data_IF_804683998486
#
_entry.id   IF_804683998486
#
_cell.length_a   1.000
_cell.length_b   1.000
_cell.length_c   1.000
_cell.angle_alpha   90.00
_cell.angle_beta   90.00
_cell.angle_gamma   90.00
#
_symmetry.space_group_name_H-M   'P 1'
#
loop_
_entity.id
_entity.type
_entity.pdbx_description
1 polymer ?
#
# COMPACT_ATOMS: atom_id res chain seq x y z
N UNK A 1 0.43 37.12 9.28
CA UNK A 1 0.21 35.72 8.34
C UNK A 1 -0.72 35.20 9.28
N UNK A 2 -2.50 35.01 8.38
CA UNK A 2 -3.62 34.55 9.21
C UNK A 2 -3.45 33.24 9.80
N UNK A 3 -4.44 32.98 10.30
CA UNK A 3 -4.70 31.24 10.94
C UNK A 3 -4.30 30.21 9.98
N UNK A 4 -4.70 30.44 8.70
CA UNK A 4 -4.59 29.17 7.43
C UNK A 4 -2.98 29.06 7.41
N UNK A 5 -2.08 29.84 7.17
CA UNK A 5 -1.04 29.47 6.52
C UNK A 5 -0.22 29.40 7.80
N UNK A 6 -0.67 29.24 8.94
CA UNK A 6 0.13 28.58 10.05
C UNK A 6 -0.30 27.08 10.14
N UNK A 7 -1.37 26.78 10.20
CA UNK A 7 -1.84 25.94 10.58
C UNK A 7 -1.72 24.16 9.14
N UNK A 8 -1.32 25.03 8.18
CA UNK A 8 -0.75 24.20 6.91
C UNK A 8 1.12 24.16 7.24
N UNK A 9 1.65 24.91 7.50
CA UNK A 9 2.72 25.07 7.82
C UNK A 9 3.06 24.05 8.78
N UNK A 10 2.25 23.79 9.83
CA UNK A 10 2.25 22.75 10.90
C UNK A 10 2.35 21.21 11.11
N UNK A 11 1.12 21.27 10.07
CA UNK A 11 0.72 20.02 9.55
C UNK A 11 1.87 19.49 8.64
N UNK A 12 2.86 20.67 7.51
CA UNK A 12 3.08 19.63 6.44
C UNK A 12 4.78 19.53 7.43
N UNK A 13 4.94 20.25 8.55
CA UNK A 13 6.32 19.97 9.29
C UNK A 13 6.54 18.72 10.18
N UNK A 14 5.19 18.49 10.70
CA UNK A 14 5.06 17.07 11.47
C UNK A 14 4.69 16.17 10.44
N UNK A 15 4.20 16.69 9.03
CA UNK A 15 4.05 14.89 7.98
C UNK A 15 5.46 14.60 7.46
N UNK A 16 6.44 15.99 7.26
CA UNK A 16 7.11 15.71 6.69
C UNK A 16 8.48 14.59 7.74
N UNK A 17 8.23 15.05 9.23
CA UNK A 17 8.96 13.58 10.16
C UNK A 17 8.24 12.53 10.20
N UNK A 18 6.65 12.43 9.76
CA UNK A 18 6.07 11.10 10.39
C UNK A 18 6.21 10.36 9.17
N UNK A 19 6.51 10.91 7.59
CA UNK A 19 7.02 10.18 6.86
C UNK A 19 8.21 9.44 6.90
N UNK A 20 8.83 9.92 7.14
CA UNK A 20 10.40 8.86 7.43
C UNK A 20 9.54 7.89 8.59
N UNK A 21 8.93 7.89 9.09
CA UNK A 21 9.06 6.71 10.03
C UNK A 21 7.46 5.99 9.42
N UNK A 22 6.55 6.29 8.74
CA UNK A 22 5.80 5.83 7.65
C UNK A 22 6.90 4.66 6.54
N UNK A 23 8.10 5.50 6.19
CA UNK A 23 8.72 4.72 5.56
C UNK A 23 9.36 3.40 6.26
N UNK A 24 9.84 3.57 7.33
CA UNK A 24 10.27 2.34 8.37
C UNK A 24 9.77 0.97 8.41
N UNK A 25 8.00 2.10 8.83
CA UNK A 25 7.16 0.88 8.90
C UNK A 25 6.07 0.25 7.65
N UNK A 26 6.45 0.78 6.78
CA UNK A 26 6.25 0.22 4.89
C UNK A 26 7.45 -0.92 4.71
N UNK A 27 8.61 -0.82 5.62
CA UNK A 27 9.65 -1.89 5.36
C UNK A 27 8.97 -3.23 6.28
N UNK A 28 8.33 -3.10 7.30
CA UNK A 28 7.88 -3.96 8.71
C UNK A 28 7.21 -4.95 7.46
N UNK A 29 5.94 -4.38 6.89
CA UNK A 29 4.72 -5.11 6.60
C UNK A 29 5.11 -6.09 5.21
N UNK A 30 6.32 -4.83 4.44
CA UNK A 30 6.85 -5.63 2.98
C UNK A 30 7.66 -6.95 2.95
N UNK A 31 8.42 -6.90 3.73
CA UNK A 31 9.85 -7.69 4.33
C UNK A 31 9.98 -8.31 5.39
N UNK A 32 10.16 -7.11 6.49
CA UNK A 32 11.13 -8.09 7.83
C UNK A 32 9.86 -9.02 8.66
N UNK A 33 9.11 -8.18 8.69
CA UNK A 33 8.08 -8.91 9.77
C UNK A 33 7.90 -10.77 8.92
N UNK A 34 7.77 -10.42 7.93
CA UNK A 34 7.32 -12.26 7.22
C UNK A 34 8.66 -12.66 7.10
N UNK A 35 9.54 -12.25 7.23
CA UNK A 35 11.24 -12.79 6.99
C UNK A 35 11.73 -12.72 8.17
N UNK A 36 11.13 -12.81 9.64
CA UNK A 36 11.51 -13.12 10.66
C UNK A 36 10.20 -14.47 10.78
N UNK A 37 9.04 -14.32 10.81
CA UNK A 37 8.31 -14.99 10.69
C UNK A 37 8.31 -16.98 10.08
N UNK A 38 9.39 -16.45 8.71
CA UNK A 38 9.88 -17.58 8.25
C UNK A 38 11.39 -18.07 8.90
N UNK A 39 12.22 -17.28 8.97
CA UNK A 39 13.87 -17.61 9.37
C UNK A 39 13.96 -17.62 10.55
N UNK A 40 13.43 -16.99 11.43
CA UNK A 40 13.43 -17.35 12.88
C UNK A 40 12.22 -18.24 13.40
N UNK A 41 10.91 -18.27 12.87
CA UNK A 41 9.97 -19.34 13.37
C UNK A 41 9.35 -19.98 13.47
N UNK A 42 10.15 -20.29 11.85
CA UNK A 42 9.52 -21.45 10.90
C UNK A 42 8.13 -21.29 10.97
N UNK A 43 7.37 -20.37 10.55
CA UNK A 43 6.45 -20.05 11.00
C UNK A 43 5.57 -21.04 9.93
N UNK A 44 4.50 -21.53 10.12
CA UNK A 44 3.16 -22.00 9.44
C UNK A 44 2.27 -21.30 8.24
N UNK A 45 1.94 -21.95 7.26
CA UNK A 45 1.32 -21.06 5.76
C UNK A 45 0.32 -20.06 6.64
N UNK A 46 -0.44 -20.61 8.23
CA UNK A 46 -1.73 -19.32 8.16
C UNK A 46 -1.22 -18.43 8.70
N UNK A 47 0.52 -18.79 9.94
CA UNK A 47 0.71 -17.35 10.70
C UNK A 47 1.08 -16.53 9.97
N UNK A 48 2.17 -16.94 8.49
CA UNK A 48 3.15 -16.21 7.52
C UNK A 48 1.62 -15.33 6.53
N UNK A 49 0.50 -16.16 6.47
CA UNK A 49 -0.87 -15.53 5.38
C UNK A 49 -1.20 -14.39 6.24
N UNK A 50 -1.08 -14.66 8.49
CA UNK A 50 -2.17 -13.29 9.11
C UNK A 50 -0.89 -12.22 9.13
N UNK A 51 0.63 -12.64 9.53
CA UNK A 51 1.46 -12.12 8.93
C UNK A 51 1.65 -11.09 7.76
N UNK A 52 1.37 -11.78 6.89
CA UNK A 52 1.11 -10.54 5.33
C UNK A 52 0.06 -10.10 5.44
N UNK A 53 -1.21 -10.65 5.70
CA UNK A 53 -2.44 -9.47 5.40
C UNK A 53 -2.18 -7.88 6.66
N UNK A 54 -1.33 -7.98 7.53
CA UNK A 54 -1.80 -7.39 8.58
C UNK A 54 -1.87 -6.03 8.70
N UNK A 55 -1.29 -4.98 7.16
CA UNK A 55 -1.67 -3.78 6.76
C UNK A 55 -3.22 -3.65 6.01
N UNK A 56 -3.30 -5.42 5.67
CA UNK A 56 -4.44 -5.16 4.69
C UNK A 56 -6.01 -4.78 5.87
N UNK A 57 -5.86 -5.68 6.62
CA UNK A 57 -6.73 -5.97 7.85
C UNK A 57 -6.53 -3.93 8.35
N UNK A 58 -6.05 -3.19 8.65
CA UNK A 58 -6.19 -2.14 8.67
C UNK A 58 -7.21 -1.36 7.65
N UNK A 59 -6.91 -1.23 6.52
CA UNK A 59 -7.66 -1.06 5.35
C UNK A 59 -9.21 -1.64 5.45
N UNK A 60 -9.43 -2.74 5.94
CA UNK A 60 -10.50 -3.64 6.12
C UNK A 60 -11.52 -3.13 7.17
N UNK A 61 -10.87 -2.56 8.41
CA UNK A 61 -11.48 -2.12 9.34
C UNK A 61 -11.68 -0.37 9.59
N UNK A 62 -10.54 0.36 8.62
CA UNK A 62 -10.88 1.64 8.68
C UNK A 62 -12.06 2.13 8.73
N UNK A 63 -13.40 1.69 8.01
CA UNK A 63 -14.63 2.39 8.17
C UNK A 63 -15.26 2.72 9.28
N UNK A 64 -14.72 1.07 10.40
CA UNK A 64 -14.96 0.91 11.69
C UNK A 64 -14.51 1.61 12.26
N UNK A 65 -13.20 2.10 12.43
CA UNK A 65 -12.53 2.66 12.99
C UNK A 65 -12.96 4.82 12.85
N UNK A 66 -13.27 4.99 11.28
CA UNK A 66 -13.94 6.47 10.86
C UNK A 66 -15.26 6.42 12.09
N UNK A 67 -16.10 5.79 11.90
CA UNK A 67 -17.30 5.72 12.40
C UNK A 67 -17.11 6.05 14.13
N UNK A 68 -16.45 5.30 14.65
CA UNK A 68 -16.02 4.71 16.11
C UNK A 68 -15.07 6.54 16.22
N UNK A 69 -14.39 6.95 15.56
CA UNK A 69 -13.58 8.47 15.96
C UNK A 69 -14.57 9.78 15.69
N UNK A 70 -16.01 9.27 15.07
CA UNK A 70 -17.18 10.38 14.37
C UNK A 70 -18.16 10.71 16.16
N UNK A 71 -18.29 9.03 16.18
CA UNK A 71 -19.34 9.26 17.65
C UNK A 71 -18.57 9.62 19.01
N UNK A 72 -16.74 9.41 18.53
CA UNK A 72 -16.64 9.57 20.12
C UNK A 72 -16.35 11.38 20.23
N UNK A 73 -16.42 12.49 19.19
CA UNK A 73 -16.59 13.51 18.82
C UNK A 73 -14.69 13.94 19.00
N UNK A 74 -14.30 12.93 18.76
CA UNK A 74 -12.28 13.15 19.36
C UNK A 74 -12.03 14.11 17.28
N UNK A 75 -10.65 14.68 17.76
CA UNK A 75 -10.46 15.72 16.34
C UNK A 75 -9.51 14.52 15.58
N UNK A 76 -9.66 14.57 14.47
CA UNK A 76 -9.21 13.58 13.68
C UNK A 76 -7.52 12.83 14.13
N UNK A 77 -6.73 14.37 14.41
CA UNK A 77 -5.48 14.13 14.54
C UNK A 77 -4.46 13.33 15.74
N UNK A 78 -5.31 13.65 16.91
CA UNK A 78 -5.59 12.90 18.41
C UNK A 78 -6.10 11.45 17.75
N UNK A 79 -7.28 11.16 17.28
CA UNK A 79 -7.57 10.24 17.51
C UNK A 79 -6.72 9.03 16.32
N UNK A 80 -5.93 9.34 15.65
CA UNK A 80 -5.04 9.18 14.43
C UNK A 80 -4.00 8.16 15.64
N UNK A 81 -3.20 9.38 16.42
CA UNK A 81 -2.40 9.97 17.02
C UNK A 81 -2.57 8.80 18.53
N UNK A 82 -3.61 8.46 18.98
CA UNK A 82 -3.75 7.47 20.04
C UNK A 82 -4.28 5.98 19.32
N UNK A 83 -4.34 5.84 18.66
CA UNK A 83 -4.73 4.47 17.91
C UNK A 83 -3.25 4.34 17.14
N UNK A 84 -2.14 5.20 17.17
CA UNK A 84 -0.91 4.81 16.54
C UNK A 84 -0.21 3.85 18.06
N UNK A 85 -0.38 5.07 19.07
CA UNK A 85 0.32 5.00 20.33
C UNK A 85 -0.25 3.34 20.82
N UNK A 86 -1.32 3.32 20.63
CA UNK A 86 -1.85 1.69 21.00
C UNK A 86 -0.98 0.01 19.60
N UNK A 87 -1.11 0.95 18.71
CA UNK A 87 -0.03 0.06 17.79
C UNK A 87 1.37 -0.20 18.34
N UNK A 88 2.07 0.86 18.97
CA UNK A 88 3.27 1.38 19.30
C UNK A 88 3.75 0.51 20.51
N UNK A 89 2.46 0.15 21.31
CA UNK A 89 2.30 -0.84 22.63
C UNK A 89 2.41 -2.28 21.97
N UNK A 90 2.02 -2.47 21.41
CA UNK A 90 1.55 -3.75 20.83
C UNK A 90 2.77 -4.30 19.63
N UNK A 91 3.85 -3.68 19.35
CA UNK A 91 5.04 -3.75 18.63
C UNK A 91 6.04 -3.81 20.26
N UNK A 92 5.80 -3.21 21.31
CA UNK A 92 6.90 -3.26 22.80
C UNK A 92 6.47 -4.75 22.85
N UNK A 93 5.05 -4.89 23.04
CA UNK A 93 4.80 -6.38 23.61
C UNK A 93 5.08 -7.66 22.55
N UNK A 94 4.98 -7.67 21.70
CA UNK A 94 5.42 -8.69 20.27
C UNK A 94 6.87 -8.69 20.36
N UNK A 95 8.08 -7.79 21.21
CA UNK A 95 9.12 -7.63 21.69
C UNK A 95 9.60 -8.24 22.87
N UNK A 96 8.79 -7.97 23.71
CA UNK A 96 9.00 -8.46 25.31
C UNK A 96 8.23 -9.85 25.43
N UNK A 97 7.27 -10.15 24.80
CA UNK A 97 6.33 -12.01 25.06
C UNK A 97 7.02 -12.69 23.78
N UNK A 98 7.24 -13.98 24.62
CA UNK A 98 8.42 -14.83 23.16
C UNK A 98 7.30 -15.88 23.02
N UNK A 99 7.71 -16.29 21.58
CA UNK A 99 6.55 -17.15 20.82
C UNK A 99 5.77 -16.86 19.75
N UNK A 100 5.60 -17.53 19.05
CA UNK A 100 5.35 -17.33 17.95
C UNK A 100 3.62 -16.31 17.54
N UNK A 101 2.77 -17.12 18.65
CA UNK A 101 1.69 -16.67 18.71
C UNK A 101 1.81 -15.05 19.16
N UNK A 102 2.20 -14.80 20.19
CA UNK A 102 2.33 -13.41 20.52
C UNK A 102 3.28 -12.55 19.41
N UNK A 103 3.53 -12.97 18.99
CA UNK A 103 4.87 -12.17 17.91
C UNK A 103 3.49 -12.00 16.45
N UNK A 104 3.04 -12.92 15.90
CA UNK A 104 1.46 -12.72 15.27
C UNK A 104 0.76 -11.82 15.47
N UNK A 105 0.12 -11.42 17.03
CA UNK A 105 -0.90 -11.00 17.09
C UNK A 105 -0.45 -9.62 17.44
N UNK A 106 0.77 -9.43 17.71
CA UNK A 106 1.23 -8.24 18.31
C UNK A 106 1.27 -7.20 17.61
N UNK A 107 2.09 -8.30 16.45
CA UNK A 107 2.35 -7.63 15.28
C UNK A 107 1.57 -7.38 13.70
N UNK A 108 0.18 -8.06 13.62
CA UNK A 108 -0.86 -7.76 13.01
C UNK A 108 -1.66 -6.88 13.50
N UNK A 109 -1.76 -6.21 15.20
CA UNK A 109 -2.51 -5.46 15.48
C UNK A 109 -2.11 -4.13 15.80
N UNK A 110 -0.87 -4.05 15.55
CA UNK A 110 0.19 -3.07 15.52
C UNK A 110 0.29 -2.48 14.05
N UNK A 111 0.36 -3.40 12.69
CA UNK A 111 0.36 -2.96 11.13
C UNK A 111 -1.10 -2.92 11.00
N UNK A 112 -2.30 -3.51 11.39
CA UNK A 112 -3.68 -3.02 11.63
C UNK A 112 -3.94 -1.45 12.38
N UNK A 113 -3.45 -0.97 13.48
CA UNK A 113 -3.62 0.70 13.56
C UNK A 113 -2.77 1.27 12.44
N UNK A 114 -1.78 1.32 11.78
CA UNK A 114 -0.62 1.76 11.13
C UNK A 114 -1.52 2.06 9.72
N UNK A 115 -2.51 0.79 9.51
CA UNK A 115 -3.09 1.58 7.98
C UNK A 115 -4.98 1.78 8.14
N UNK A 116 -5.60 1.78 9.66
CA UNK A 116 -6.52 1.63 9.83
C UNK A 116 -7.04 3.28 10.08
N UNK A 117 -5.56 3.88 10.02
CA UNK A 117 -5.77 5.94 10.53
C UNK A 117 -6.29 6.37 8.67
N UNK A 118 -5.67 5.29 7.96
CA UNK A 118 -5.62 6.25 6.71
C UNK A 118 -6.69 7.28 6.27
N UNK A 119 -8.00 6.73 6.70
CA UNK A 119 -8.86 7.86 5.88
C UNK A 119 -9.15 9.09 6.97
N UNK A 120 -8.56 9.15 8.08
CA UNK A 120 -8.65 9.89 9.03
C UNK A 120 -6.92 11.08 9.11
N UNK A 121 -5.99 10.37 8.57
CA UNK A 121 -5.10 11.08 7.53
C UNK A 121 -5.67 12.25 6.22
N UNK A 122 -6.27 11.43 5.38
CA UNK A 122 -6.89 12.02 4.31
C UNK A 122 -7.67 13.09 4.65
N UNK A 123 -8.88 13.02 5.81
CA UNK A 123 -9.26 14.02 6.11
C UNK A 123 -8.74 15.44 6.81
N UNK A 124 -7.46 15.17 7.76
CA UNK A 124 -6.94 16.08 8.22
C UNK A 124 -6.29 16.59 7.10
N UNK A 125 -5.95 16.20 5.44
CA UNK A 125 -4.88 16.79 4.32
C UNK A 125 -5.97 17.44 3.70
N UNK A 126 -7.25 17.26 3.68
CA UNK A 126 -8.22 17.87 3.47
C UNK A 126 -8.39 19.32 3.59
N UNK A 127 -8.61 19.60 5.37
CA UNK A 127 -8.88 20.36 6.38
C UNK A 127 -7.35 21.26 6.57
N UNK A 128 -6.20 20.67 6.11
CA UNK A 128 -5.41 21.38 6.26
C UNK A 128 -4.57 21.93 5.11
N UNK A 129 -4.27 21.54 4.10
CA UNK A 129 -3.98 21.54 3.00
C UNK A 129 -4.78 22.40 1.90
N UNK A 130 -4.68 23.43 1.29
CA UNK A 130 -5.19 24.53 0.38
C UNK A 130 -4.71 23.44 -0.93
N UNK A 131 -6.08 23.34 -1.60
CA UNK A 131 -6.71 22.35 -2.72
C UNK A 131 -5.84 22.68 -4.11
N UNK A 132 -5.17 23.55 -4.40
CA UNK A 132 -4.09 23.98 -5.51
C UNK A 132 -2.90 23.48 -4.40
N UNK A 133 -2.37 23.54 -2.84
CA UNK A 133 -0.90 22.73 -3.06
C UNK A 133 -1.08 21.67 -2.49
N UNK A 134 -2.09 20.97 -1.86
CA UNK A 134 -2.34 19.79 -1.42
C UNK A 134 -1.33 18.40 -2.29
N UNK A 135 -1.34 18.11 -3.64
CA UNK A 135 -0.99 17.25 -4.41
C UNK A 135 0.79 17.37 -4.19
N UNK A 136 1.67 18.40 -4.16
CA UNK A 136 2.87 18.74 -3.83
C UNK A 136 3.07 18.63 -2.42
N UNK A 137 2.79 19.18 -1.87
CA UNK A 137 3.00 18.90 -0.35
C UNK A 137 2.25 17.02 -0.34
N UNK A 138 2.35 16.34 -0.35
CA UNK A 138 1.99 14.83 -0.17
C UNK A 138 2.95 14.91 -1.15
N UNK A 139 2.92 14.70 -2.14
CA UNK A 139 4.91 14.36 -3.22
C UNK A 139 5.45 14.28 -2.14
N UNK A 140 5.72 15.48 -1.92
CA UNK A 140 7.48 15.16 -0.95
C UNK A 140 7.06 14.70 0.52
N UNK A 141 6.48 14.18 0.90
CA UNK A 141 6.23 13.24 2.29
C UNK A 141 6.26 11.99 1.36
N UNK A 142 5.70 11.58 0.62
CA UNK A 142 5.40 10.45 -0.40
C UNK A 142 6.93 10.40 -0.74
N UNK A 143 8.03 11.16 -1.23
CA UNK A 143 9.15 10.48 -1.64
C UNK A 143 10.16 10.46 -0.54
N UNK A 144 9.81 11.15 1.00
CA UNK A 144 10.64 10.74 2.19
C UNK A 144 10.53 9.47 2.54
N UNK A 145 9.23 8.92 2.57
CA UNK A 145 8.87 7.50 2.59
C UNK A 145 9.74 6.57 2.02
N UNK A 146 9.73 6.68 0.54
CA UNK A 146 10.11 5.55 -0.14
C UNK A 146 11.45 6.13 0.03
N UNK A 147 12.25 6.52 0.04
CA UNK A 147 13.78 6.85 0.49
C UNK A 147 14.44 6.43 1.65
N UNK A 148 13.62 6.73 2.97
CA UNK A 148 13.30 6.36 3.82
C UNK A 148 13.38 4.22 3.93
N UNK A 149 12.24 4.11 3.44
CA UNK A 149 12.33 2.56 3.49
C UNK A 149 12.79 1.98 2.28
N UNK A 150 14.09 2.95 1.94
CA UNK A 150 15.34 1.94 0.99
C UNK A 150 16.37 1.85 1.97
N UNK A 151 16.42 3.18 2.50
CA UNK A 151 17.57 3.48 3.56
C UNK A 151 17.63 2.65 4.67
N UNK A 152 16.43 2.55 5.43
CA UNK A 152 15.87 1.32 5.98
C UNK A 152 15.88 -0.14 5.85
N UNK A 153 15.53 -0.38 5.13
CA UNK A 153 15.72 -2.05 4.59
C UNK A 153 17.01 -2.49 4.04
N UNK A 154 17.71 -1.34 3.90
CA UNK A 154 19.31 -1.72 4.10
C UNK A 154 20.27 -1.92 4.96
N UNK A 155 20.11 -0.86 6.45
CA UNK A 155 20.41 -0.77 7.51
C UNK A 155 19.87 -1.64 8.55
N UNK A 156 18.60 -2.15 8.33
CA UNK A 156 17.98 -3.44 8.98
C UNK A 156 18.24 -4.96 8.65
N UNK A 157 18.19 -4.63 7.31
CA UNK A 157 18.98 -6.10 6.46
C UNK A 157 20.09 -6.45 6.76
N UNK A 158 21.01 -5.65 6.87
CA UNK A 158 22.46 -5.84 7.25
C UNK A 158 22.40 -6.18 8.73
N UNK A 159 22.00 -5.29 9.49
CA UNK A 159 21.65 -5.55 10.87
C UNK A 159 21.48 -6.87 11.56
N UNK A 160 19.99 -7.58 10.75
CA UNK A 160 19.81 -9.17 10.89
C UNK A 160 20.53 -9.64 10.39
N UNK A 161 21.27 -10.26 9.11
CA UNK A 161 21.91 -10.61 8.49
C UNK A 161 22.93 -11.52 9.05
N UNK A 162 23.64 -11.45 10.16
CA UNK A 162 24.28 -12.06 10.82
C UNK A 162 23.65 -12.69 11.83
N UNK A 163 22.83 -12.47 12.12
CA UNK A 163 21.70 -12.77 13.52
C UNK A 163 20.37 -12.80 13.51
N UNK A 164 19.63 -13.48 13.00
CA UNK A 164 17.94 -13.19 13.11
C UNK A 164 17.54 -12.89 14.55
N UNK A 165 18.06 -13.49 15.34
CA UNK A 165 17.51 -13.83 16.66
C UNK A 165 17.17 -11.79 17.39
N UNK A 166 17.88 -11.01 16.72
CA UNK A 166 18.43 -9.75 16.87
C UNK A 166 16.51 -8.75 16.63
N UNK A 167 15.98 -9.78 16.10
CA UNK A 167 14.82 -9.03 15.66
C UNK A 167 13.85 -8.30 16.72
N UNK A 168 14.23 -8.74 17.71
CA UNK A 168 12.75 -7.95 18.83
C UNK A 168 13.56 -6.34 18.83
N UNK A 169 15.17 -6.16 18.42
CA UNK A 169 15.58 -4.68 18.28
C UNK A 169 15.08 -3.77 17.32
N UNK A 170 14.01 -4.86 15.97
CA UNK A 170 13.71 -4.18 14.72
C UNK A 170 12.55 -3.98 15.19
N UNK A 171 11.78 -4.64 16.03
CA UNK A 171 10.29 -4.44 16.81
C UNK A 171 10.36 -2.85 17.51
N UNK A 172 11.53 -2.93 18.34
CA UNK A 172 11.43 -1.70 19.39
C UNK A 172 11.62 -0.42 18.05
N UNK A 173 12.30 -0.73 16.91
CA UNK A 173 12.50 0.49 15.98
C UNK A 173 11.14 0.71 15.11
N UNK A 174 10.42 -0.46 15.42
CA UNK A 174 9.05 0.05 14.74
C UNK A 174 7.68 0.28 15.79
N UNK A 175 8.15 -0.16 17.01
CA UNK A 175 7.55 0.13 17.90
C UNK A 175 7.69 2.30 18.49
N UNK A 176 9.04 2.53 18.35
CA UNK A 176 9.65 3.72 18.15
C UNK A 176 9.01 4.43 17.14
N UNK A 177 8.85 3.98 15.80
CA UNK A 177 8.52 4.81 14.98
C UNK A 177 7.44 4.80 14.67
N UNK A 178 6.19 3.86 15.11
CA UNK A 178 4.56 4.33 15.42
C UNK A 178 4.62 5.30 16.47
N UNK A 179 5.66 5.31 17.91
CA UNK A 179 5.12 6.40 18.89
C UNK A 179 5.40 7.62 18.31
N UNK A 180 7.04 8.02 17.75
CA UNK A 180 6.92 9.33 16.89
C UNK A 180 5.89 9.63 15.86
N UNK A 181 5.45 8.53 15.15
CA UNK A 181 4.13 9.16 14.03
C UNK A 181 3.00 9.77 15.14
N UNK A 182 2.77 8.76 16.24
CA UNK A 182 1.59 9.26 16.99
C UNK A 182 1.78 10.57 17.70
N UNK A 183 3.07 10.80 18.08
CA UNK A 183 3.50 12.36 18.24
C UNK A 183 3.38 13.28 17.23
N UNK A 184 3.91 13.28 16.17
CA UNK A 184 3.80 13.87 15.36
C UNK A 184 2.52 14.65 14.96
N UNK A 185 1.28 13.36 15.09
CA UNK A 185 -0.27 13.48 14.63
C UNK A 185 -1.20 14.59 15.59
N UNK A 186 -0.39 13.67 16.96
CA UNK A 186 -0.75 15.22 18.35
C UNK A 186 -0.95 16.14 18.36
N UNK A 187 0.51 16.70 17.80
CA UNK A 187 0.85 18.03 17.10
C UNK A 187 -0.19 18.66 16.17
N UNK A 188 -0.85 17.85 14.98
CA UNK A 188 -1.30 18.55 14.15
C UNK A 188 -2.49 18.98 14.78
N UNK A 189 -3.28 20.27 14.43
CA UNK A 189 -4.52 20.85 14.38
C UNK A 189 -5.45 20.01 13.32
N UNK A 190 -6.53 19.82 13.97
CA UNK A 190 -7.47 19.36 13.45
C UNK A 190 -8.85 19.40 14.21
N UNK A 191 -10.08 19.36 13.89
CA UNK A 191 -11.34 19.12 14.45
C UNK A 191 -12.17 17.75 13.72
N UNK A 192 -13.31 18.06 14.73
CA UNK A 192 -13.71 16.48 15.21
C UNK A 192 -14.73 16.50 13.52
N UNK A 193 -14.53 14.98 12.91
CA UNK A 193 -15.64 14.72 11.69
C UNK A 193 -17.08 15.04 11.89
N UNK A 194 -17.50 16.04 11.61
CA UNK A 194 -18.99 16.13 11.26
C UNK A 194 -19.89 14.56 11.37
N UNK A 195 -20.78 14.56 12.27
CA UNK A 195 -21.65 13.16 12.21
C UNK A 195 -22.63 13.81 11.19
N UNK A 196 -22.53 13.65 10.21
CA UNK A 196 -24.04 13.90 9.13
C UNK A 196 -24.63 12.74 8.74
N UNK A 197 -24.71 11.76 10.31
CA UNK A 197 -25.79 10.54 10.49
C UNK A 197 -25.33 9.62 9.07
N UNK A 198 -24.22 9.25 8.74
CA UNK A 198 -23.94 8.17 8.00
C UNK A 198 -23.09 8.10 6.73
N UNK A 199 -22.20 8.14 6.96
CA UNK A 199 -20.86 7.20 6.38
C UNK A 199 -20.98 5.86 6.76
N UNK A 200 -21.72 5.41 6.44
CA UNK A 200 -21.64 3.81 6.68
C UNK A 200 -21.19 3.04 5.72
N UNK A 201 -19.89 2.36 5.60
CA UNK A 201 -18.84 1.86 4.54
C UNK A 201 -19.56 1.03 3.31
N UNK A 202 -20.36 0.50 4.09
CA UNK A 202 -21.51 -0.84 3.30
C UNK A 202 -22.59 0.30 2.16
N UNK A 203 -22.86 2.05 2.77
CA UNK A 203 -23.62 2.53 1.48
C UNK A 203 -22.79 2.45 0.03
N UNK A 204 -21.80 3.04 0.22
CA UNK A 204 -20.32 3.42 -0.64
C UNK A 204 -20.58 2.20 -1.65
N UNK A 205 -20.73 0.87 -1.28
CA UNK A 205 -20.98 0.00 -2.21
C UNK A 205 -22.47 -0.04 -3.67
N UNK A 206 -23.07 0.52 -2.78
CA UNK A 206 -24.22 1.28 -4.30
C UNK A 206 -23.83 1.17 -5.20
N UNK A 207 -22.54 2.19 -5.04
CA UNK A 207 -22.01 2.96 -6.94
C UNK A 207 -21.56 2.00 -7.71
N UNK A 208 -20.91 1.09 -6.87
CA UNK A 208 -20.88 -0.77 -7.53
C UNK A 208 -22.02 -1.15 -8.20
N UNK A 209 -23.12 -1.39 -8.02
CA UNK A 209 -24.02 -0.95 -8.59
C UNK A 209 -24.59 -0.58 -9.50
N UNK A 210 -24.72 0.93 -9.12
CA UNK A 210 -25.32 1.59 -9.79
C UNK A 210 -24.19 2.28 -11.17
N UNK A 211 -23.11 2.20 -11.42
CA UNK A 211 -22.17 2.87 -11.81
C UNK A 211 -21.51 1.86 -12.74
N UNK A 212 -21.41 1.71 -14.02
CA UNK A 212 -20.97 0.55 -14.51
C UNK A 212 -19.91 0.61 -15.03
N UNK A 213 -19.11 1.89 -15.22
CA UNK A 213 -17.69 2.05 -15.33
C UNK A 213 -17.26 1.75 -14.20
N UNK A 214 -17.54 2.61 -13.30
CA UNK A 214 -16.67 2.44 -11.82
C UNK A 214 -16.48 0.77 -11.26
N UNK A 215 -17.72 0.21 -11.82
CA UNK A 215 -18.43 -1.35 -11.23
C UNK A 215 -16.70 -2.36 -12.04
N UNK A 216 -16.60 -1.60 -13.36
CA UNK A 216 -15.86 -2.65 -14.28
C UNK A 216 -14.31 -2.36 -13.97
N UNK A 217 -14.09 -1.06 -13.88
CA UNK A 217 -12.67 -0.62 -13.50
C UNK A 217 -12.46 -1.25 -11.89
N UNK A 218 -13.18 -1.48 -10.98
CA UNK A 218 -12.94 -2.02 -9.88
C UNK A 218 -12.76 -3.43 -9.95
N UNK A 219 -13.53 -4.31 -10.49
CA UNK A 219 -13.52 -5.65 -10.87
C UNK A 219 -11.98 -5.84 -11.63
N UNK A 220 -11.05 -4.58 -12.45
CA UNK A 220 -9.92 -4.68 -13.10
C UNK A 220 -9.10 -4.57 -11.68
N UNK A 221 -9.73 -3.67 -10.31
CA UNK A 221 -8.52 -3.74 -9.54
C UNK A 221 -8.90 -4.35 -8.91
N UNK A 222 -9.50 -5.20 -8.88
CA UNK A 222 -9.71 -5.99 -7.57
C UNK A 222 -9.38 -7.45 -8.24
N UNK A 223 -9.38 -8.00 -9.46
CA UNK A 223 -8.12 -9.20 -9.92
C UNK A 223 -7.10 -8.98 -10.23
N UNK A 224 -6.71 -7.43 -10.59
CA UNK A 224 -5.39 -7.65 -10.72
C UNK A 224 -3.98 -7.13 -9.25
N UNK A 225 -5.12 -6.98 -8.52
CA UNK A 225 -4.17 -6.24 -7.19
C UNK A 225 -4.42 -7.61 -5.95
N UNK A 226 -5.68 -8.53 -6.45
CA UNK A 226 -5.37 -9.76 -5.96
C UNK A 226 -4.21 -10.92 -6.25
N UNK A 227 -3.83 -10.90 -7.39
CA UNK A 227 -2.75 -11.34 -8.14
C UNK A 227 -1.50 -11.15 -7.87
N UNK A 228 -1.62 -9.59 -7.47
CA UNK A 228 -0.46 -9.03 -7.30
C UNK A 228 -0.26 -9.38 -5.98
N UNK A 229 -0.95 -9.25 -4.79
CA UNK A 229 -1.60 -9.42 -3.28
C UNK A 229 -1.02 -10.76 -2.86
N UNK A 230 -1.13 -11.88 -4.06
CA UNK A 230 -0.47 -13.26 -3.82
C UNK A 230 0.89 -13.19 -4.20
N UNK A 231 1.36 -12.53 -4.70
CA UNK A 231 2.85 -12.85 -5.21
C UNK A 231 3.53 -11.93 -4.45
N UNK A 232 3.06 -11.14 -4.09
CA UNK A 232 4.26 -10.10 -3.12
C UNK A 232 4.82 -11.00 -1.61
N UNK A 233 4.32 -11.35 -0.73
CA UNK A 233 4.70 -12.28 0.26
C UNK A 233 4.64 -13.17 0.04
N UNK A 234 4.94 -13.89 -1.34
CA UNK A 234 5.96 -14.98 -1.51
C UNK A 234 7.11 -14.53 -2.49
N UNK A 235 7.26 -13.20 -2.60
CA UNK A 235 8.94 -12.85 -2.95
C UNK A 235 9.59 -12.86 -1.33
N UNK A 236 9.45 -13.00 -0.15
CA UNK A 236 9.82 -13.42 1.09
C UNK A 236 10.19 -14.74 0.92
N UNK A 237 8.62 -15.34 0.96
CA UNK A 237 8.75 -16.99 1.22
C UNK A 237 9.69 -17.68 0.43
N UNK A 238 9.67 -16.80 -1.24
CA UNK A 238 10.90 -17.49 -2.13
C UNK A 238 12.13 -17.93 -1.81
N UNK A 239 12.20 -16.39 -1.14
CA UNK A 239 13.88 -16.42 -0.94
C UNK A 239 14.11 -17.15 0.24
N UNK A 240 13.44 -16.94 1.19
CA UNK A 240 13.92 -16.97 2.52
C UNK A 240 13.47 -18.67 3.25
N UNK A 241 12.69 -19.42 2.44
CA UNK A 241 12.61 -20.83 2.99
C UNK A 241 13.25 -21.53 1.69
N UNK A 242 14.29 -22.47 2.84
CA UNK A 242 15.19 -23.74 2.01
C UNK A 242 14.27 -24.07 0.97
N UNK A 243 13.00 -24.77 1.04
CA UNK A 243 12.63 -25.43 0.33
C UNK A 243 12.33 -25.32 -1.53
N UNK A 244 12.68 -24.00 -1.52
CA UNK A 244 12.34 -23.13 -2.74
C UNK A 244 13.87 -23.30 -3.48
N UNK A 245 15.09 -23.87 -2.88
CA UNK A 245 16.41 -23.72 -3.25
C UNK A 245 16.92 -22.70 -3.41
N UNK A 246 16.61 -21.51 -2.66
CA UNK A 246 17.34 -20.01 -2.69
C UNK A 246 17.66 -19.49 -1.45
N UNK A 247 17.21 -19.78 0.06
CA UNK A 247 17.71 -19.83 1.48
C UNK A 247 18.63 -18.37 1.73
N UNK A 248 18.51 -17.36 0.88
CA UNK A 248 18.88 -16.18 0.88
C UNK A 248 19.46 -15.96 2.14
N UNK A 249 20.26 -14.51 2.51
CA UNK A 249 20.07 -13.71 4.42
C UNK A 249 19.00 -12.91 3.94
N UNK A 250 18.58 -12.29 5.37
CA UNK A 250 17.96 -11.70 5.13
C UNK A 250 18.45 -10.31 4.70
N UNK A 251 19.64 -9.88 4.56
CA UNK A 251 20.25 -8.78 3.64
C UNK A 251 19.85 -8.86 2.27
N UNK A 252 20.15 -9.95 1.27
CA UNK A 252 19.82 -10.57 0.06
C UNK A 252 18.30 -10.52 0.30
N UNK A 253 17.10 -11.09 0.93
CA UNK A 253 16.00 -10.31 0.94
C UNK A 253 15.19 -8.94 0.89
N UNK A 254 15.62 -8.52 2.18
CA UNK A 254 15.92 -6.46 1.65
C UNK A 254 16.20 -6.33 0.87
N UNK A 255 17.39 -6.78 0.24
CA UNK A 255 18.05 -6.01 -1.16
C UNK A 255 16.77 -6.02 -2.32
N UNK A 256 16.75 -7.47 -2.70
CA UNK A 256 15.64 -7.56 -3.52
C UNK A 256 14.03 -7.29 -3.03
N UNK A 257 13.60 -6.53 -1.67
CA UNK A 257 12.16 -6.95 -1.55
C UNK A 257 12.06 -5.09 -0.94
N UNK A 258 12.98 -4.67 -1.36
CA UNK A 258 12.73 -3.34 -0.21
C UNK A 258 13.76 -2.48 -0.70
N UNK A 259 14.87 -2.64 -1.02
CA UNK A 259 16.56 -1.39 -1.21
C UNK A 259 15.94 -1.26 -2.82
N UNK A 260 16.14 -2.68 -3.82
CA UNK A 260 15.87 -2.16 -5.32
C UNK A 260 14.93 -1.74 -5.46
N UNK A 261 13.60 -2.23 -5.57
CA UNK A 261 12.41 -1.80 -5.71
C UNK A 261 12.11 -0.17 -5.05
N UNK A 262 12.53 0.10 -4.14
CA UNK A 262 12.36 1.19 -3.82
C UNK A 262 13.42 2.18 -4.58
N UNK A 263 14.60 2.33 -4.53
CA UNK A 263 15.31 2.83 -5.44
C UNK A 263 14.53 3.11 -6.96
N UNK A 264 14.84 2.17 -7.60
CA UNK A 264 13.15 2.00 -9.02
C UNK A 264 12.07 3.11 -8.78
N UNK A 265 11.44 2.75 -7.71
CA UNK A 265 10.06 3.45 -7.40
C UNK A 265 10.64 4.80 -7.24
N UNK A 266 11.55 5.50 -6.24
CA UNK A 266 11.92 6.81 -6.18
C UNK A 266 11.96 7.41 -7.48
N UNK A 267 12.98 6.91 -8.36
CA UNK A 267 13.42 7.54 -9.14
C UNK A 267 12.21 7.52 -10.74
N UNK A 268 11.17 6.67 -10.50
CA UNK A 268 10.32 6.82 -11.96
C UNK A 268 8.99 7.34 -11.11
N UNK A 269 9.24 7.63 -9.90
CA UNK A 269 7.60 8.17 -9.58
C UNK A 269 7.37 9.39 -10.26
N UNK A 270 8.12 10.20 -10.46
CA UNK A 270 7.96 11.73 -10.94
C UNK A 270 7.64 11.41 -12.80
N UNK A 271 8.41 10.72 -13.08
CA UNK A 271 7.64 10.07 -14.77
C UNK A 271 6.44 9.97 -14.49
N UNK A 272 5.90 8.61 -13.49
CA UNK A 272 4.67 7.82 -13.98
C UNK A 272 3.38 8.89 -13.21
N UNK A 273 4.01 9.77 -12.66
CA UNK A 273 2.85 11.31 -12.37
C UNK A 273 2.60 12.08 -13.35
N UNK A 274 3.76 12.42 -14.59
CA UNK A 274 3.77 12.97 -15.67
C UNK A 274 2.66 12.25 -16.59
N UNK A 275 2.83 10.92 -16.76
CA UNK A 275 2.29 10.17 -17.71
C UNK A 275 0.83 9.90 -17.06
N UNK A 276 0.42 9.48 -16.01
CA UNK A 276 -0.68 10.05 -14.95
C UNK A 276 -1.77 11.27 -15.73
N UNK A 277 -0.88 12.21 -15.42
CA UNK A 277 -1.70 13.35 -16.18
C UNK A 277 -2.00 13.62 -17.69
N UNK A 278 -1.32 12.76 -18.30
CA UNK A 278 -1.24 13.58 -20.40
C UNK A 278 -1.83 11.68 -21.02
N UNK A 279 -1.66 10.91 -20.27
CA UNK A 279 -2.07 9.64 -21.03
C UNK A 279 -3.60 9.45 -20.23
N UNK A 280 -4.35 8.62 -21.32
CA UNK A 280 -5.35 7.78 -21.50
C UNK A 280 -5.35 7.45 -19.77
N UNK A 281 -5.97 6.92 -18.80
CA UNK A 281 -5.90 6.14 -17.63
C UNK A 281 -5.70 5.04 -17.93
N UNK A 282 -6.92 4.61 -18.80
CA UNK A 282 -7.25 3.04 -19.16
C UNK A 282 -5.69 2.57 -19.68
N UNK A 283 -5.20 3.08 -20.55
CA UNK A 283 -3.95 3.05 -21.47
C UNK A 283 -2.74 2.52 -20.21
N UNK A 284 -2.46 3.51 -19.29
CA UNK A 284 -1.54 3.65 -18.40
C UNK A 284 -1.60 2.88 -17.91
N UNK A 285 -2.86 2.79 -17.17
CA UNK A 285 -3.32 0.93 -16.40
C UNK A 285 -2.78 0.06 -17.08
N UNK A 286 -3.24 -0.67 -17.85
CA UNK A 286 -2.51 -2.21 -18.79
C UNK A 286 -1.24 -1.77 -19.12
N UNK A 287 -0.43 -0.20 -18.93
CA UNK A 287 1.08 -0.91 -19.27
C UNK A 287 1.69 -1.02 -17.80
N UNK A 288 0.61 -0.71 -16.60
CA UNK A 288 1.58 -0.72 -15.17
C UNK A 288 0.93 -2.31 -15.13
N UNK A 289 0.06 -2.90 -15.25
CA UNK A 289 -0.82 -4.05 -15.43
C UNK A 289 0.63 -4.89 -16.01
N UNK A 290 0.81 -4.79 -17.10
CA UNK A 290 2.01 -5.60 -18.05
C UNK A 290 3.50 -5.36 -16.98
N UNK A 291 3.73 -4.00 -16.77
CA UNK A 291 4.76 -4.14 -15.97
C UNK A 291 5.14 -5.01 -14.59
N UNK A 292 3.81 -5.21 -13.67
CA UNK A 292 3.73 -6.18 -13.07
C UNK A 292 3.65 -7.45 -13.24
N UNK A 293 2.88 -7.74 -14.62
CA UNK A 293 3.78 -9.39 -14.90
C UNK A 293 4.66 -9.62 -15.38
N UNK A 294 5.46 -8.97 -16.15
CA UNK A 294 6.84 -8.88 -15.92
C UNK A 294 7.48 -8.94 -14.93
N UNK A 295 7.85 -7.82 -14.19
CA UNK A 295 8.10 -8.33 -12.58
C UNK A 295 7.80 -9.69 -12.16
N UNK A 296 6.78 -10.37 -11.78
CA UNK A 296 6.24 -10.94 -11.20
C UNK A 296 7.14 -12.17 -11.94
N UNK A 297 6.60 -12.33 -13.26
CA UNK A 297 7.31 -13.49 -14.07
C UNK A 297 8.90 -13.78 -13.81
N UNK A 298 9.43 -12.63 -14.25
CA UNK A 298 10.78 -12.38 -14.29
C UNK A 298 11.62 -12.81 -12.89
N UNK A 299 10.79 -12.55 -11.95
CA UNK A 299 11.39 -12.75 -10.31
C UNK A 299 10.86 -14.18 -9.94
N UNK A 300 10.20 -15.03 -10.08
CA UNK A 300 9.58 -16.18 -9.85
C UNK A 300 9.98 -17.51 -11.12
N UNK A 301 10.69 -16.97 -11.88
CA UNK A 301 11.14 -18.20 -12.79
C UNK A 301 12.31 -18.15 -12.95
N UNK A 302 13.57 -16.83 -12.56
CA UNK A 302 14.77 -16.60 -13.14
C UNK A 302 15.50 -17.76 -11.47
N UNK A 303 16.63 -18.33 -12.14
CA UNK A 303 17.54 -19.25 -11.54
C UNK A 303 18.77 -18.39 -10.80
N UNK A 304 18.81 -17.12 -11.53
CA UNK A 304 19.68 -16.01 -11.23
C UNK A 304 19.75 -15.11 -10.75
N UNK A 305 21.22 -14.59 -9.51
CA UNK A 305 20.49 -13.21 -9.30
C UNK A 305 20.13 -12.22 -10.04
N UNK A 306 20.84 -11.66 -11.61
CA UNK A 306 20.21 -10.82 -12.12
C UNK A 306 18.81 -11.43 -12.85
N UNK A 307 18.54 -12.31 -12.79
CA UNK A 307 17.03 -12.30 -12.94
C UNK A 307 16.36 -12.18 -11.90
N UNK A 308 16.47 -12.25 -10.55
CA UNK A 308 16.13 -11.59 -9.33
C UNK A 308 15.96 -10.40 -9.16
N UNK A 309 16.91 -9.31 -9.89
CA UNK A 309 17.42 -8.26 -9.69
C UNK A 309 16.10 -7.44 -10.64
N UNK A 310 16.61 -8.01 -11.92
CA UNK A 310 15.48 -7.63 -12.72
C UNK A 310 14.51 -7.42 -12.70
N UNK A 311 13.79 -8.37 -12.09
CA UNK A 311 12.22 -8.73 -11.20
C UNK A 311 12.13 -7.95 -10.30
N UNK A 312 13.12 -7.22 -9.96
CA UNK A 312 12.55 -6.56 -8.38
C UNK A 312 12.41 -4.90 -8.61
N UNK A 313 13.51 -4.20 -10.16
CA UNK A 313 13.76 -3.41 -10.84
C UNK A 313 12.45 -3.01 -11.26
N UNK A 314 11.93 -3.84 -12.02
CA UNK A 314 10.58 -4.18 -13.11
C UNK A 314 9.29 -3.83 -12.21
N UNK A 315 9.31 -4.31 -10.83
CA UNK A 315 7.93 -4.55 -10.25
C UNK A 315 8.26 -3.41 -9.20
N UNK A 316 9.55 -2.32 -9.40
CA UNK A 316 9.75 -1.22 -8.40
C UNK A 316 8.97 -0.36 -9.31
N UNK A 317 9.44 -0.21 -10.52
CA UNK A 317 8.94 0.89 -11.38
C UNK A 317 7.35 0.64 -11.63
N UNK A 318 6.73 -0.56 -11.48
CA UNK A 318 5.57 -0.37 -11.83
C UNK A 318 4.86 -0.09 -10.54
N UNK A 319 5.33 -0.62 -9.36
CA UNK A 319 4.75 0.27 -8.08
C UNK A 319 4.51 1.27 -8.58
N UNK A 320 5.40 2.24 -8.77
CA UNK A 320 5.93 3.58 -8.99
C UNK A 320 4.53 4.48 -9.33
N UNK A 321 4.24 3.81 -10.59
CA UNK A 321 2.57 4.29 -11.14
C UNK A 321 1.72 3.75 -10.44
N UNK A 322 1.98 2.32 -10.04
CA UNK A 322 1.08 2.38 -9.06
C UNK A 322 -0.05 2.63 -8.29
N UNK A 323 1.37 3.76 -7.15
CA UNK A 323 0.98 4.16 -6.28
C UNK A 323 0.31 6.03 -6.48
N UNK A 324 0.61 6.29 -7.45
CA UNK A 324 0.01 7.38 -8.13
C UNK A 324 -1.48 6.99 -8.58
N UNK A 325 -1.70 5.76 -9.72
CA UNK A 325 -2.75 5.33 -9.91
C UNK A 325 -3.68 5.05 -9.21
N UNK A 326 -3.25 3.97 -8.01
CA UNK A 326 -4.54 3.77 -6.74
C UNK A 326 -4.92 4.90 -5.93
N UNK A 327 -3.65 6.15 -5.48
CA UNK A 327 -4.09 7.09 -4.86
C UNK A 327 -5.10 8.23 -5.51
N UNK A 328 -4.78 8.33 -6.93
CA UNK A 328 -5.94 9.16 -7.87
C UNK A 328 -6.96 8.99 -8.52
N UNK A 329 -6.81 7.21 -9.17
CA UNK A 329 -7.97 6.90 -10.14
C UNK A 329 -9.24 7.25 -10.22
N UNK A 330 -9.75 7.36 -8.82
CA UNK A 330 -11.27 7.66 -8.56
C UNK A 330 -11.86 9.37 -8.84
N UNK A 331 -10.47 10.30 -8.86
CA UNK A 331 -10.83 11.77 -9.77
C UNK A 331 -10.87 11.59 -10.94
N UNK A 332 -10.52 10.76 -11.81
CA UNK A 332 -10.57 10.63 -13.06
C UNK A 332 -12.35 10.53 -13.57
N UNK A 333 -13.10 9.72 -12.90
CA UNK A 333 -13.97 10.06 -13.46
C UNK A 333 -15.39 9.56 -12.49
N UNK A 334 -15.36 10.00 -11.36
CA UNK A 334 -16.03 10.21 -9.77
C UNK A 334 -17.15 11.59 -10.08
N UNK A 335 -18.46 11.61 -10.25
CA UNK A 335 -18.73 13.25 -10.10
C UNK A 335 -18.53 14.04 -8.93
N UNK A 336 -18.39 14.98 -9.23
CA UNK A 336 -17.83 16.34 -8.01
C UNK A 336 -18.88 15.89 -6.89
N UNK A 337 -17.79 15.91 -5.77
CA UNK A 337 -18.50 16.18 -4.76
C UNK A 337 -18.92 13.86 -4.06
N UNK A 338 -18.80 13.57 -5.12
CA UNK A 338 -18.62 11.75 -4.43
C UNK A 338 -17.60 11.24 -4.44
N UNK A 339 -16.37 11.79 -4.72
CA UNK A 339 -14.84 10.88 -4.91
C UNK A 339 -14.86 10.40 -4.03
N UNK A 340 -15.02 10.44 -2.53
CA UNK A 340 -14.56 10.38 -0.75
C UNK A 340 -15.42 8.81 -0.99
N UNK A 341 -16.87 8.99 -1.26
CA UNK A 341 -18.09 8.02 -1.20
C UNK A 341 -17.23 6.13 -2.28
N UNK A 342 -16.86 7.09 -3.10
CA UNK A 342 -16.36 5.83 -4.17
C UNK A 342 -14.80 5.62 -4.12
N UNK A 343 -14.32 6.62 -3.04
CA UNK A 343 -13.23 5.48 -3.20
C UNK A 343 -13.17 5.09 -2.06
N UNK A 344 -14.03 5.29 -0.51
CA UNK A 344 -14.71 4.33 0.35
C UNK A 344 -14.17 3.13 0.23
N UNK A 345 -15.57 2.78 -0.78
CA UNK A 345 -16.14 1.57 -1.92
C UNK A 345 -14.49 0.91 -2.50
N UNK A 346 -13.64 1.61 -3.10
CA UNK A 346 -12.22 1.21 -3.55
C UNK A 346 -11.21 0.55 -1.91
N UNK A 347 -10.90 0.83 -1.28
CA UNK A 347 -10.51 0.97 0.08
C UNK A 347 -10.97 -0.40 1.30
N UNK A 348 -12.36 -0.07 0.95
CA UNK A 348 -12.82 -1.21 2.10
C UNK A 348 -12.62 -2.64 0.74
N UNK A 349 -12.99 -2.57 -0.79
CA UNK A 349 -12.43 -3.94 -0.97
C UNK A 349 -11.57 -4.25 -0.91
N UNK A 350 -10.07 -3.30 -1.49
CA UNK A 350 -8.73 -3.82 -1.38
C UNK A 350 -8.70 -4.19 0.27
N UNK A 351 -9.09 -3.49 1.29
CA UNK A 351 -8.97 -4.53 2.53
C UNK A 351 -9.25 -5.64 2.54
N UNK A 352 -10.32 -6.40 1.64
CA UNK A 352 -10.69 -7.60 1.53
C UNK A 352 -10.04 -8.15 0.59
N UNK A 353 -9.87 -7.90 -0.45
CA UNK A 353 -8.54 -8.65 -1.50
C UNK A 353 -7.19 -8.83 -1.06
N UNK A 354 -6.99 -7.54 -0.03
CA UNK A 354 -5.52 -7.52 0.55
C UNK A 354 -5.57 -8.53 2.37
N UNK A 355 -6.86 -9.28 2.57
CA UNK A 355 -6.58 -10.06 3.38
C UNK A 355 -6.71 -11.81 3.11
N UNK A 356 -7.68 -11.78 1.72
CA UNK A 356 -7.50 -12.55 1.22
C UNK A 356 -6.54 -13.41 0.31
N UNK A 357 -5.96 -12.87 -0.22
CA UNK A 357 -4.92 -12.88 -1.50
C UNK A 357 -3.66 -13.37 -0.62
N UNK A 358 -3.14 -13.25 0.42
CA UNK A 358 -1.90 -14.08 1.13
C UNK A 358 -2.44 -15.24 1.58
N UNK A 359 -3.81 -15.22 2.16
CA UNK A 359 -4.46 -16.40 2.85
C UNK A 359 -4.35 -17.85 1.73
N UNK A 360 -4.96 -17.55 0.42
CA UNK A 360 -4.50 -17.78 -0.87
C UNK A 360 -3.32 -18.84 -1.29
N UNK A 361 -2.33 -17.79 -1.59
CA UNK A 361 -1.25 -17.40 -1.40
C UNK A 361 -0.20 -18.78 -0.86
N UNK A 362 -0.31 -18.54 0.54
CA UNK A 362 -0.29 -19.48 1.25
C UNK A 362 -0.76 -20.88 1.29
N UNK A 363 -1.88 -21.29 1.34
CA UNK A 363 -2.28 -22.19 1.04
C UNK A 363 -2.15 -22.52 -0.14
N UNK A 364 -1.90 -22.05 -1.43
CA UNK A 364 -1.57 -22.60 -2.91
C UNK A 364 -0.05 -22.99 -3.08
N UNK A 365 0.64 -22.03 -2.52
CA UNK A 365 1.98 -22.37 -2.64
C UNK A 365 2.66 -23.71 -2.11
N UNK A 366 1.76 -24.17 -0.94
CA UNK A 366 1.96 -25.47 -0.10
C UNK A 366 1.56 -27.05 -1.20
N UNK A 367 0.85 -26.54 -2.54
CA UNK A 367 0.62 -27.70 -3.17
C UNK A 367 1.12 -27.29 -4.54
N UNK A 368 1.37 -25.91 -5.38
CA UNK A 368 2.11 -26.04 -6.16
C UNK A 368 3.51 -25.03 -6.31
N UNK A 369 4.13 -25.46 -7.53
CA UNK A 369 5.17 -24.36 -7.11
C UNK A 369 5.10 -22.83 -7.26
N UNK A 370 5.60 -22.02 -6.74
CA UNK A 370 5.98 -20.50 -6.95
C UNK A 370 5.88 -20.21 -8.67
N UNK A 371 6.46 -20.86 -9.14
CA UNK A 371 6.51 -19.87 -10.29
C UNK A 371 5.22 -20.39 -11.31
N UNK A 372 4.29 -21.52 -10.98
CA UNK A 372 3.32 -21.46 -11.54
C UNK A 372 2.17 -20.55 -10.82
N UNK A 373 2.17 -20.57 -9.56
CA UNK A 373 1.32 -19.58 -9.36
C UNK A 373 1.71 -18.13 -9.98
N UNK A 374 3.08 -17.88 -10.45
CA UNK A 374 3.29 -16.54 -11.00
C UNK A 374 2.61 -16.22 -12.38
N UNK A 375 2.28 -17.71 -12.31
CA UNK A 375 2.18 -17.82 -13.80
C UNK A 375 0.70 -17.46 -13.99
N UNK A 376 -0.40 -18.14 -13.08
CA UNK A 376 -1.55 -18.21 -12.67
C UNK A 376 -1.95 -16.63 -12.67
N UNK A 377 -0.86 -15.74 -11.61
CA UNK A 377 -1.03 -14.38 -11.39
C UNK A 377 -1.04 -14.17 -12.41
N UNK A 378 0.16 -13.85 -13.44
CA UNK A 378 0.31 -13.25 -15.01
C UNK A 378 -1.24 -13.37 -15.62
N UNK A 379 -1.46 -14.54 -15.82
CA UNK A 379 -2.54 -14.48 -16.59
C UNK A 379 -3.75 -13.45 -15.76
N UNK A 380 -4.38 -13.56 -14.65
CA UNK A 380 -5.22 -12.87 -13.75
C UNK A 380 -5.03 -11.24 -14.28
N UNK A 381 -3.58 -11.49 -14.23
CA UNK A 381 -3.14 -9.64 -14.15
C UNK A 381 -3.50 -9.30 -15.79
N UNK A 382 -3.11 -10.06 -16.72
CA UNK A 382 -3.53 -9.50 -18.10
C UNK A 382 -5.04 -9.78 -18.26
N UNK A 383 -5.97 -10.94 -17.80
CA UNK A 383 -7.30 -10.89 -17.88
C UNK A 383 -7.71 -9.62 -17.42
N UNK A 384 -6.79 -9.06 -16.30
CA UNK A 384 -8.01 -7.81 -15.77
C UNK A 384 -7.80 -6.61 -17.14
N UNK A 385 -6.45 -6.58 -17.50
CA UNK A 385 -6.20 -5.62 -18.48
C UNK A 385 -6.57 -5.38 -19.59
N UNK A 386 -7.25 -7.66 -20.31
CA UNK A 386 -8.23 -7.14 -21.66
C UNK A 386 -9.67 -6.90 -21.22
N UNK A 387 -10.34 -6.56 -19.91
CA UNK A 387 -11.52 -5.89 -19.46
C UNK A 387 -11.31 -4.45 -19.79
N UNK A 388 -10.45 -3.81 -19.81
CA UNK A 388 -9.97 -2.38 -19.82
C UNK A 388 -10.07 -2.20 -21.12
N UNK A 389 -9.75 -3.22 -22.31
CA UNK A 389 -9.51 -2.29 -23.64
C UNK A 389 -10.74 -1.74 -24.24
N UNK A 390 -11.84 -2.23 -24.12
CA UNK A 390 -13.22 -1.66 -24.69
C UNK A 390 -13.11 -0.20 -24.04
N UNK A 391 -12.44 0.09 -23.13
CA UNK A 391 -13.03 1.70 -22.39
C UNK A 391 -11.61 2.82 -22.89
N UNK A 392 -10.61 2.10 -23.39
CA UNK A 392 -9.36 2.67 -24.19
C UNK A 392 -9.77 2.89 -25.67
N UNK A 393 -10.75 2.24 -26.04
CA UNK A 393 -11.05 2.65 -27.64
C UNK A 393 -12.05 3.75 -27.37
N UNK A 394 -13.15 3.17 -26.54
CA UNK A 394 -14.03 4.12 -27.02
C UNK A 394 -13.70 5.84 -26.23
N UNK A 395 -12.84 5.74 -25.25
CA UNK A 395 -12.35 7.18 -24.99
C UNK A 395 -11.18 7.68 -26.14
N UNK A 396 -10.82 7.10 -26.94
CA UNK A 396 -9.83 7.24 -28.33
C UNK A 396 -11.24 7.86 -28.99
N UNK A 397 -12.26 7.05 -29.44
CA UNK A 397 -13.69 7.92 -30.24
C UNK A 397 -13.80 8.95 -29.77
N UNK A 398 -13.81 9.38 -28.70
CA UNK A 398 -14.43 10.59 -28.17
C UNK A 398 -13.69 11.43 -28.26
N UNK A 399 -12.38 11.43 -28.00
CA UNK A 399 -11.02 12.43 -28.38
C UNK A 399 -11.20 13.14 -29.84
N UNK A 400 -11.64 12.14 -30.61
CA UNK A 400 -11.33 11.98 -32.13
C UNK A 400 -12.79 12.58 -33.06
N UNK A 401 -13.71 12.56 -32.03
CA UNK A 401 -14.86 13.37 -32.69
C UNK A 401 -14.98 14.48 -31.76
N UNK A 402 -14.34 14.75 -30.74
CA UNK A 402 -14.57 16.35 -29.92
C UNK A 402 -13.19 16.70 -30.83
N UNK A 403 -12.33 16.42 -31.65
CA UNK A 403 -11.43 17.38 -32.86
C UNK A 403 -11.59 17.35 -33.70
N UNK A 404 -12.72 16.35 -34.16
CA UNK A 404 -13.84 16.36 -35.53
C UNK A 404 -14.59 17.92 -34.97
N UNK A 405 -15.10 17.98 -34.29
CA UNK A 405 -15.98 19.05 -33.79
C UNK A 405 -15.22 20.47 -33.89
N UNK A 406 -14.09 20.77 -33.76
CA UNK A 406 -13.67 21.52 -33.07
C UNK A 406 -13.02 22.22 -34.36
N UNK A 407 -12.64 21.22 -35.32
CA UNK A 407 -12.23 21.41 -36.72
C UNK A 407 -12.90 21.55 -37.56
N UNK A 408 -14.42 21.77 -37.50
CA UNK A 408 -15.54 21.74 -38.28
C UNK A 408 -16.26 23.20 -37.63
N UNK A 409 -15.68 23.31 -36.41
CA UNK A 409 -16.34 25.12 -36.00
C UNK A 409 -14.72 26.29 -35.90
N UNK A 410 -13.60 25.92 -36.25
CA UNK A 410 -12.94 26.78 -36.79
C UNK A 410 -12.90 26.73 -38.80
#
# INVERSE_FOLDING_TARGET
MGPEPQRTRRTYVCELWRAGTAGILETAGSTFLLAVAVKHFAAGGLAKAVVAASGSMGLLVSPLIVSWVTKMGWPTGKAASRILAAGALSFLLAAALPGLTAYVVFTLFAMTTSAAIIPLLTHMYQENYPAHQRGRLFSHTVMIRIATAAAFSKIAGDALNQRVERFPWLLLCFAGALAFASFCLSRCPTTPIPDDGGAHPLRALRFVRDDALFRRTLICWMLMGFANLMMLPLRVEYLANPQYGQAVSIGVIALLTGVIPNIARLVLSPIWGHLFDHMNFFALRVTLNIGFAIGILTFFTSNSVAGLVAGAIVFGISNAGGDVAWSLWVTKFAPAGRVAEYMAAHTFLTGVRGVAAPAVAFFAVAHVSPGILATVSCALILAASALLIPEIKSARKSRQAAALVEEISE
#
